data_IF_401767923150
#
_entry.id   IF_401767923150
#
_cell.length_a   1.000
_cell.length_b   1.000
_cell.length_c   1.000
_cell.angle_alpha   90.00
_cell.angle_beta   90.00
_cell.angle_gamma   90.00
#
_symmetry.space_group_name_H-M   'P 1'
#
loop_
_entity.id
_entity.type
_entity.pdbx_description
1 polymer ?
#
# COMPACT_ATOMS: atom_id res chain seq x y z
N UNK A 1 -6.19 -19.82 3.65
CA UNK A 1 -6.38 -18.44 2.74
C UNK A 1 -7.59 -17.92 2.79
N UNK A 2 -7.99 -16.63 2.72
CA UNK A 2 -8.73 -15.94 2.75
C UNK A 2 -10.42 -15.98 1.85
N UNK A 3 -9.53 -16.37 0.22
CA UNK A 3 -10.25 -16.55 -0.25
C UNK A 3 -11.20 -17.98 -0.28
N UNK A 4 -9.98 -18.99 0.01
CA UNK A 4 -10.72 -20.40 0.77
C UNK A 4 -11.43 -20.38 1.23
N UNK A 5 -11.67 -19.48 2.62
CA UNK A 5 -12.61 -19.60 3.72
C UNK A 5 -13.94 -19.49 3.06
N UNK A 6 -14.24 -18.12 2.04
CA UNK A 6 -15.53 -17.41 1.59
C UNK A 6 -15.52 -18.82 0.40
N UNK A 7 -15.54 -19.19 -0.13
CA UNK A 7 -15.10 -20.61 -1.11
C UNK A 7 -16.10 -21.79 -0.48
N UNK A 8 -15.70 -22.39 0.78
CA UNK A 8 -15.90 -23.08 1.73
C UNK A 8 -17.50 -22.57 2.44
N UNK A 9 -17.44 -21.58 2.19
CA UNK A 9 -18.97 -20.77 3.18
C UNK A 9 -18.29 -20.96 4.85
N UNK A 10 -17.28 -20.80 5.10
CA UNK A 10 -16.55 -20.58 6.39
C UNK A 10 -16.80 -19.20 6.53
N UNK A 11 -16.84 -18.06 5.90
CA UNK A 11 -17.30 -16.89 6.09
C UNK A 11 -17.78 -16.55 5.11
N UNK A 12 -19.11 -14.96 5.42
CA UNK A 12 -19.84 -14.57 4.62
C UNK A 12 -18.74 -13.50 3.70
N UNK A 13 -17.45 -12.76 3.90
CA UNK A 13 -16.75 -12.08 2.74
C UNK A 13 -15.50 -11.96 3.90
N UNK A 14 -14.39 -12.10 2.03
CA UNK A 14 -13.38 -12.29 3.11
C UNK A 14 -12.41 -10.39 2.65
N UNK A 15 -11.80 -9.79 3.14
CA UNK A 15 -10.66 -8.96 2.92
C UNK A 15 -9.87 -9.07 2.26
N UNK A 16 -9.07 -8.96 1.16
CA UNK A 16 -8.28 -9.88 0.52
C UNK A 16 -6.75 -8.55 0.62
N UNK A 17 -6.02 -8.59 0.43
CA UNK A 17 -4.80 -7.44 0.12
C UNK A 17 -3.77 -8.05 -0.22
N UNK A 18 -2.57 -7.57 -0.35
CA UNK A 18 -1.38 -7.31 -1.87
C UNK A 18 -1.96 -8.65 -3.04
N UNK A 19 -1.69 -9.61 -3.64
CA UNK A 19 -1.35 -10.00 -5.26
C UNK A 19 -3.09 -10.71 -5.04
N UNK A 20 -4.00 -11.02 -3.84
CA UNK A 20 -4.82 -12.32 -3.86
C UNK A 20 -5.71 -10.91 -4.41
N UNK A 21 -5.44 -9.69 -4.50
CA UNK A 21 -6.81 -8.82 -5.29
C UNK A 21 -7.07 -9.20 -6.92
N UNK A 22 -5.75 -9.61 -7.46
CA UNK A 22 -5.71 -9.70 -9.00
C UNK A 22 -6.08 -11.25 -9.07
N UNK A 23 -6.07 -11.70 -8.20
CA UNK A 23 -6.65 -13.14 -8.50
C UNK A 23 -7.98 -14.36 -7.83
N UNK A 24 -8.34 -13.22 -7.28
CA UNK A 24 -9.87 -13.83 -5.90
C UNK A 24 -10.77 -14.20 -7.33
N UNK A 25 -10.92 -13.73 -8.85
CA UNK A 25 -11.83 -13.95 -9.39
C UNK A 25 -11.59 -15.42 -9.56
N UNK A 26 -10.74 -16.43 -9.81
CA UNK A 26 -10.08 -17.14 -10.61
C UNK A 26 -10.81 -18.47 -9.60
N UNK A 27 -11.31 -18.13 -8.18
CA UNK A 27 -12.05 -19.14 -7.73
C UNK A 27 -13.40 -18.89 -7.43
N UNK A 28 -13.97 -17.69 -8.56
CA UNK A 28 -15.48 -17.56 -8.70
C UNK A 28 -16.12 -16.81 -7.30
N UNK A 29 -15.55 -15.90 -7.08
CA UNK A 29 -15.63 -14.91 -5.82
C UNK A 29 -15.86 -13.41 -6.68
N UNK A 30 -16.78 -12.56 -6.33
CA UNK A 30 -16.84 -11.17 -6.38
C UNK A 30 -16.66 -10.15 -5.92
N UNK A 31 -16.05 -9.25 -6.50
CA UNK A 31 -15.69 -8.24 -5.45
C UNK A 31 -17.14 -7.34 -5.11
N UNK A 32 -17.37 -7.48 -3.25
CA UNK A 32 -18.36 -6.74 -3.23
C UNK A 32 -18.01 -5.09 -2.79
N UNK A 33 -16.84 -4.88 -2.40
CA UNK A 33 -16.18 -3.38 -2.26
C UNK A 33 -15.28 -3.20 -2.46
N UNK A 34 -14.83 -1.98 -3.37
CA UNK A 34 -13.66 -1.45 -3.27
C UNK A 34 -13.00 -0.70 -2.20
N UNK A 35 -12.23 -0.98 -1.42
CA UNK A 35 -11.89 0.24 -0.26
C UNK A 35 -11.45 1.31 -0.83
N UNK A 36 -10.87 1.05 -1.67
CA UNK A 36 -9.74 2.25 -2.83
C UNK A 36 -10.59 3.38 -3.29
N UNK A 37 -11.57 2.92 -3.51
CA UNK A 37 -12.71 2.87 -4.56
C UNK A 37 -13.79 3.77 -3.61
N UNK A 38 -14.12 3.77 -2.62
CA UNK A 38 -14.95 4.16 -1.33
C UNK A 38 -13.92 4.91 -1.08
N UNK A 39 -12.72 5.09 -0.58
CA UNK A 39 -12.01 6.08 0.54
C UNK A 39 -11.70 7.37 -0.59
N UNK A 40 -11.36 6.94 -1.96
CA UNK A 40 -11.32 8.50 -2.77
C UNK A 40 -12.79 8.96 -3.17
N UNK A 41 -14.04 8.67 -3.13
CA UNK A 41 -14.95 8.25 -3.04
C UNK A 41 -15.83 9.20 -2.28
N UNK A 42 -15.25 8.79 -0.80
CA UNK A 42 -15.76 9.55 0.45
C UNK A 42 -14.70 11.05 0.63
N UNK A 43 -13.77 10.79 0.11
CA UNK A 43 -12.37 12.10 0.34
C UNK A 43 -12.18 12.83 -0.86
N UNK A 44 -13.50 13.06 -1.28
CA UNK A 44 -13.02 13.87 -2.87
C UNK A 44 -11.83 13.71 -3.64
N UNK A 45 -11.67 12.48 -3.57
CA UNK A 45 -10.39 12.32 -4.50
C UNK A 45 -9.24 11.83 -3.43
N UNK A 46 -8.91 11.74 -2.72
CA UNK A 46 -7.49 11.55 -2.16
C UNK A 46 -7.17 10.23 -2.40
N UNK A 47 -5.53 9.86 -2.56
CA UNK A 47 -5.06 9.10 -2.72
C UNK A 47 -5.11 7.85 -1.42
N UNK A 48 -5.43 6.76 -1.46
CA UNK A 48 -5.60 5.64 -0.40
C UNK A 48 -3.87 5.44 0.33
N UNK A 49 -4.05 5.90 1.75
CA UNK A 49 -2.31 5.79 2.18
C UNK A 49 -2.43 3.53 2.94
N UNK A 50 -2.24 3.17 2.50
CA UNK A 50 -2.17 2.03 1.70
C UNK A 50 -1.35 1.50 3.21
N UNK A 51 0.35 1.70 3.12
CA UNK A 51 1.19 1.67 3.34
C UNK A 51 2.22 2.91 3.63
N UNK A 52 2.59 2.89 4.72
CA UNK A 52 4.08 4.02 4.91
C UNK A 52 5.28 3.48 5.52
N UNK A 53 6.50 4.45 4.83
CA UNK A 53 7.46 3.23 5.82
C UNK A 53 7.87 4.50 6.79
N UNK A 54 8.32 4.24 8.20
CA UNK A 54 8.34 4.63 9.58
C UNK A 54 9.82 4.80 9.53
N UNK A 55 9.80 5.72 10.34
CA UNK A 55 11.97 5.80 10.84
C UNK A 55 11.72 6.07 12.31
N UNK A 56 12.74 5.85 13.16
CA UNK A 56 12.42 5.81 14.90
C UNK A 56 12.82 7.30 14.65
N UNK A 57 12.47 8.25 15.80
CA UNK A 57 13.12 9.76 15.88
C UNK A 57 14.34 9.72 16.65
N UNK A 58 14.78 8.37 17.43
CA UNK A 58 15.69 8.39 17.60
C UNK A 58 17.15 7.94 17.32
N UNK A 59 17.26 8.21 16.05
CA UNK A 59 17.93 8.43 14.40
C UNK A 59 18.52 9.89 14.32
N UNK A 60 17.35 10.39 15.05
CA UNK A 60 18.08 12.04 15.03
C UNK A 60 17.17 12.51 13.06
N UNK A 61 17.54 13.99 13.04
CA UNK A 61 16.57 14.46 11.46
C UNK A 61 17.86 14.28 10.53
N UNK A 62 18.92 14.11 10.56
CA UNK A 62 20.03 14.65 9.57
C UNK A 62 20.32 12.93 9.35
N UNK A 63 20.04 11.80 10.18
CA UNK A 63 20.25 10.60 9.76
C UNK A 63 19.38 10.07 9.19
N UNK A 64 18.16 10.54 9.94
CA UNK A 64 16.46 10.37 8.89
C UNK A 64 16.48 10.75 7.49
N UNK A 65 16.72 12.38 7.27
CA UNK A 65 16.77 12.43 6.14
C UNK A 65 18.31 11.88 4.63
N UNK A 66 18.97 11.57 5.49
CA UNK A 66 20.57 10.80 4.95
C UNK A 66 19.60 9.53 4.06
N UNK A 67 18.69 8.56 5.05
CA UNK A 67 17.84 7.13 5.10
C UNK A 67 17.30 7.47 3.85
N UNK A 68 16.36 8.62 3.88
CA UNK A 68 14.85 8.64 2.85
C UNK A 68 15.76 9.22 1.51
N UNK A 69 16.86 9.79 1.17
CA UNK A 69 17.53 9.81 -0.25
C UNK A 69 17.92 8.95 -0.83
N UNK A 70 18.61 7.96 0.45
CA UNK A 70 19.19 6.74 -0.52
C UNK A 70 17.80 5.88 -0.94
N UNK A 71 16.92 6.09 0.32
CA UNK A 71 15.66 5.09 -0.22
C UNK A 71 14.87 5.40 -1.45
N UNK A 72 14.93 6.58 -1.33
CA UNK A 72 14.20 7.19 -2.41
C UNK A 72 15.27 7.06 -4.06
N UNK A 73 16.41 6.71 -3.97
CA UNK A 73 17.21 7.03 -4.86
C UNK A 73 16.95 5.21 -5.16
N UNK A 74 16.82 4.06 -4.52
CA UNK A 74 16.84 3.09 -4.54
C UNK A 74 15.55 2.75 -5.09
N UNK A 75 14.29 3.68 -4.83
CA UNK A 75 13.02 3.25 -5.66
C UNK A 75 13.14 3.44 -7.03
N UNK A 76 13.61 4.86 -7.69
CA UNK A 76 13.85 5.17 -8.38
C UNK A 76 15.07 4.34 -9.11
N UNK A 77 15.67 3.91 -8.93
CA UNK A 77 16.85 2.80 -9.56
C UNK A 77 16.02 1.41 -9.86
N UNK A 78 15.11 1.01 -9.24
CA UNK A 78 13.95 0.09 -9.22
C UNK A 78 12.98 0.35 -10.52
N UNK A 79 12.31 1.29 -9.95
CA UNK A 79 11.70 1.87 -11.06
C UNK A 79 12.44 1.94 -12.76
N UNK A 80 13.75 2.13 -12.77
CA UNK A 80 14.19 2.84 -14.35
C UNK A 80 14.77 0.91 -14.81
N UNK A 81 14.37 0.19 -13.69
CA UNK A 81 14.78 -1.23 -14.25
C UNK A 81 13.95 -2.45 -13.83
N UNK A 82 12.74 -2.23 -14.04
CA UNK A 82 11.17 -2.82 -13.24
C UNK A 82 11.38 -4.49 -13.85
N UNK A 83 12.45 -4.81 -14.82
CA UNK A 83 12.51 -6.31 -14.82
C UNK A 83 13.34 -6.84 -14.28
N UNK A 84 14.59 -6.28 -13.66
CA UNK A 84 15.61 -6.75 -13.12
C UNK A 84 15.02 -6.53 -11.55
N UNK A 85 14.76 -5.68 -10.92
CA UNK A 85 13.41 -5.39 -9.90
C UNK A 85 12.61 -6.80 -9.86
N UNK A 86 12.19 -6.56 -10.85
CA UNK A 86 10.96 -7.85 -10.92
C UNK A 86 11.41 -9.17 -10.67
N UNK A 87 12.45 -9.45 -11.63
CA UNK A 87 13.47 -10.83 -11.44
C UNK A 87 13.73 -11.22 -10.08
N UNK A 88 15.00 -10.16 -9.28
CA UNK A 88 14.85 -10.35 -7.82
C UNK A 88 13.15 -10.24 -7.34
N UNK A 89 12.95 -9.63 -7.00
CA UNK A 89 11.28 -9.84 -6.28
C UNK A 89 10.66 -10.79 -6.13
N UNK A 90 10.63 -12.10 -7.73
CA UNK A 90 9.99 -13.03 -7.52
C UNK A 90 10.58 -14.40 -6.37
N UNK A 91 11.70 -14.29 -5.94
CA UNK A 91 11.81 -15.25 -4.79
C UNK A 91 10.68 -15.27 -3.61
N UNK A 92 10.19 -13.95 -3.30
CA UNK A 92 9.20 -13.49 -2.77
C UNK A 92 7.62 -13.54 -3.33
N UNK A 93 7.41 -13.87 -4.38
CA UNK A 93 6.30 -14.06 -5.10
C UNK A 93 4.92 -15.27 -5.13
N UNK A 94 5.88 -15.83 -4.01
CA UNK A 94 4.84 -16.86 -3.37
C UNK A 94 3.90 -17.98 -4.40
N UNK A 95 4.77 -18.16 -5.61
CA UNK A 95 4.68 -19.09 -6.57
C UNK A 95 4.07 -18.31 -8.04
N UNK A 96 3.59 -17.11 -7.51
CA UNK A 96 3.25 -16.04 -9.03
C UNK A 96 3.75 -16.27 -9.85
N UNK A 97 3.39 -15.76 -10.81
CA UNK A 97 3.45 -15.29 -12.61
C UNK A 97 4.35 -14.46 -12.11
N UNK A 98 5.41 -14.05 -12.84
CA UNK A 98 6.41 -12.98 -13.37
C UNK A 98 5.31 -11.63 -13.55
N UNK A 99 4.82 -12.05 -14.30
CA UNK A 99 3.65 -11.04 -15.18
C UNK A 99 3.01 -10.65 -14.46
N UNK A 100 2.08 -11.45 -13.31
CA UNK A 100 1.32 -11.01 -12.15
C UNK A 100 1.70 -9.82 -11.13
N UNK A 101 2.86 -10.78 -10.70
CA UNK A 101 4.13 -9.78 -10.37
C UNK A 101 4.78 -8.42 -10.40
N UNK A 102 4.65 -8.50 -11.92
CA UNK A 102 5.31 -7.22 -12.77
C UNK A 102 4.38 -6.01 -12.24
N UNK A 103 2.80 -6.84 -12.63
CA UNK A 103 1.45 -5.80 -12.64
C UNK A 103 1.07 -5.76 -11.49
N UNK A 104 1.34 -6.20 -10.22
CA UNK A 104 0.88 -5.53 -8.57
C UNK A 104 1.84 -4.64 -8.36
N UNK A 105 3.07 -5.38 -8.61
CA UNK A 105 4.33 -3.99 -8.49
C UNK A 105 4.03 -2.71 -9.07
N UNK A 106 3.69 -2.66 -10.18
CA UNK A 106 3.07 -1.21 -10.81
C UNK A 106 1.87 -0.69 -9.84
N UNK A 107 1.04 -1.43 -9.17
CA UNK A 107 0.16 -0.92 -8.65
C UNK A 107 0.43 -0.02 -7.27
N UNK A 108 1.80 -0.40 -6.97
CA UNK A 108 2.13 -0.08 -5.63
C UNK A 108 3.46 0.79 -5.46
N UNK A 109 4.09 0.73 -6.40
CA UNK A 109 5.25 1.25 -6.86
C UNK A 109 5.29 2.35 -8.14
N UNK A 110 4.81 3.38 -7.68
CA UNK A 110 4.60 4.86 -8.79
C UNK A 110 5.30 6.29 -7.83
N UNK A 111 4.86 6.71 -8.72
CA UNK A 111 5.51 8.53 -8.39
C UNK A 111 5.23 8.81 -6.75
N UNK A 112 4.27 8.24 -6.28
CA UNK A 112 3.67 8.76 -4.84
C UNK A 112 4.72 7.82 -3.93
N UNK A 113 4.95 6.55 -4.38
CA UNK A 113 6.24 5.87 -3.71
C UNK A 113 6.81 6.82 -3.95
N UNK A 114 7.92 7.34 -4.28
CA UNK A 114 8.97 8.27 -4.49
C UNK A 114 8.59 9.71 -3.91
N UNK A 115 7.32 10.57 -4.10
CA UNK A 115 6.74 10.77 -3.25
C UNK A 115 6.11 11.32 -2.91
N UNK A 116 5.09 11.53 -2.27
CA UNK A 116 3.82 11.09 -1.36
C UNK A 116 3.29 12.66 -1.59
N UNK A 117 4.32 13.79 -1.32
CA UNK A 117 3.76 15.18 -1.83
C UNK A 117 2.19 15.73 -0.62
N UNK A 118 1.81 16.45 -1.45
CA UNK A 118 0.54 17.32 -0.62
C UNK A 118 -0.47 16.64 -0.85
N UNK A 119 -1.18 15.92 -1.60
CA UNK A 119 -2.35 15.12 -1.49
C UNK A 119 -1.86 13.77 -1.18
N UNK A 120 -0.46 12.84 -0.89
CA UNK A 120 -0.63 11.81 -0.01
C UNK A 120 -0.48 12.09 1.68
N UNK A 121 0.24 13.62 1.91
CA UNK A 121 0.26 14.04 3.12
C UNK A 121 -1.20 14.23 3.80
N UNK A 122 -1.88 15.51 2.98
CA UNK A 122 -3.63 15.43 3.21
C UNK A 122 -4.21 14.14 3.15
N UNK A 123 -4.00 13.23 2.52
CA UNK A 123 -4.52 11.49 2.81
C UNK A 123 -4.22 10.80 4.23
N UNK A 124 -3.48 10.73 4.90
CA UNK A 124 -2.38 10.56 5.75
C UNK A 124 -3.24 11.35 6.62
N UNK A 125 -3.31 12.57 6.76
CA UNK A 125 -4.28 13.47 7.86
C UNK A 125 -5.42 13.56 7.71
N UNK A 126 -6.37 13.05 7.19
CA UNK A 126 -7.67 12.90 6.76
C UNK A 126 -7.71 11.21 7.12
N UNK A 127 -7.01 10.15 7.13
CA UNK A 127 -7.14 8.68 6.93
C UNK A 127 -7.01 8.89 9.30
N UNK A 128 -6.05 9.68 9.87
CA UNK A 128 -5.41 9.62 11.42
C UNK A 128 -6.98 9.93 11.72
N UNK A 129 -7.71 11.62 11.64
CA UNK A 129 -8.63 12.36 11.58
C UNK A 129 -9.94 11.41 11.90
N UNK A 130 -10.31 10.87 10.44
CA UNK A 130 -11.36 9.60 10.50
C UNK A 130 -10.96 8.76 12.25
N UNK A 131 -9.73 8.29 11.77
CA UNK A 131 -9.57 7.23 12.99
C UNK A 131 -9.87 7.62 15.05
N UNK A 132 -9.32 9.38 14.56
CA UNK A 132 -9.45 9.71 16.02
C UNK A 132 -11.17 10.32 16.33
N UNK A 133 -11.92 10.60 15.26
CA UNK A 133 -13.44 11.17 15.09
C UNK A 133 -13.88 9.89 15.80
N UNK A 134 -14.03 8.39 15.09
CA UNK A 134 -14.44 7.23 15.69
C UNK A 134 -13.83 6.65 16.97
N UNK A 135 -12.87 7.23 17.56
CA UNK A 135 -12.14 6.55 18.65
C UNK A 135 -11.10 5.41 18.80
N UNK A 136 -11.17 5.31 17.18
CA UNK A 136 -9.63 4.26 16.99
C UNK A 136 -8.38 4.36 17.44
N UNK A 137 -8.08 6.02 17.56
CA UNK A 137 -7.05 6.05 17.83
C UNK A 137 -6.97 7.14 18.53
N UNK A 138 -6.09 7.59 19.41
CA UNK A 138 -6.47 8.71 20.30
C UNK A 138 -5.61 9.74 19.36
N UNK A 139 -5.71 11.55 20.22
CA UNK A 139 -5.24 12.16 19.50
C UNK A 139 -3.66 12.22 19.72
N UNK A 140 -2.90 12.86 18.46
CA UNK A 140 -1.44 13.20 18.71
C UNK A 140 -1.14 14.31 17.46
N UNK A 141 0.21 14.81 17.41
CA UNK A 141 0.41 15.57 16.63
C UNK A 141 1.28 14.79 15.23
N UNK A 142 0.82 14.76 14.40
CA UNK A 142 1.40 13.84 13.14
C UNK A 142 2.20 14.91 12.83
N UNK A 143 3.53 14.56 12.81
CA UNK A 143 4.73 14.58 12.09
C UNK A 143 5.07 14.00 10.99
N UNK A 144 4.94 14.45 9.62
CA UNK A 144 5.54 14.09 8.24
C UNK A 144 7.10 14.88 7.93
N UNK A 145 7.84 14.21 7.76
CA UNK A 145 9.38 14.92 7.59
C UNK A 145 9.07 14.99 5.87
#
# INVERSE_FOLDING_TARGET
DIPDAVVRGDVDAGLVIHETQLTYEQKNLMKVLDTGTWWRDSTGGLPVPLGVNVMSNHFGIDTIKKFDGFFRESIVYGMARVSEAVDYAMQYSRGQSKDLIKRFVRMYVNDMTIEMGVLGEHSIRTFFNFGIEKGLTPYFDLRIA
#
